data_IF_404819438933
#
_entry.id   IF_404819438933
#
_cell.length_a   1.000
_cell.length_b   1.000
_cell.length_c   1.000
_cell.angle_alpha   90.00
_cell.angle_beta   90.00
_cell.angle_gamma   90.00
#
_symmetry.space_group_name_H-M   'P 1'
#
loop_
_entity.id
_entity.type
_entity.pdbx_description
1 polymer ?
#
# COMPACT_ATOMS: atom_id res chain seq x y z
N UNK A 1 -21.76 -18.81 -1.12
CA UNK A 1 -20.64 -19.93 -1.51
C UNK A 1 -20.76 -21.33 -0.87
N UNK A 2 -20.61 -20.95 0.89
CA UNK A 2 -20.78 -22.05 1.72
C UNK A 2 -21.77 -22.20 1.69
N UNK A 3 -23.09 -21.51 1.87
CA UNK A 3 -24.63 -21.55 1.77
C UNK A 3 -24.93 -23.10 0.73
N UNK A 4 -23.67 -23.17 -0.41
CA UNK A 4 -24.56 -23.72 -1.72
C UNK A 4 -23.29 -24.34 -1.80
N UNK A 5 -22.86 -25.19 -1.07
CA UNK A 5 -21.32 -26.63 -0.72
C UNK A 5 -20.90 -26.52 -1.94
N UNK A 6 -20.39 -25.22 -2.38
CA UNK A 6 -19.72 -25.17 -3.49
C UNK A 6 -17.90 -24.68 -2.56
N UNK A 7 -17.95 -24.35 -1.76
CA UNK A 7 -16.61 -24.50 -0.60
C UNK A 7 -16.68 -25.45 0.50
N UNK A 8 -16.11 -26.22 0.77
CA UNK A 8 -15.71 -27.16 2.33
C UNK A 8 -14.66 -26.40 2.87
N UNK A 9 -15.47 -26.35 4.31
CA UNK A 9 -14.34 -25.48 5.22
C UNK A 9 -13.75 -26.64 5.89
N UNK A 10 -13.95 -27.99 5.87
CA UNK A 10 -12.89 -29.12 6.20
C UNK A 10 -12.04 -29.68 5.09
N UNK A 11 -11.90 -28.86 3.81
CA UNK A 11 -11.19 -29.30 2.52
C UNK A 11 -9.94 -28.50 2.37
N UNK A 12 -8.92 -29.16 2.90
CA UNK A 12 -7.63 -28.41 2.84
C UNK A 12 -7.13 -28.03 1.19
N UNK A 13 -7.37 -28.30 0.26
CA UNK A 13 -7.33 -28.08 -0.81
C UNK A 13 -8.37 -26.99 -1.20
N UNK A 14 -9.17 -26.75 -0.30
CA UNK A 14 -10.67 -25.20 -0.96
C UNK A 14 -9.59 -24.08 0.23
N UNK A 15 -9.53 -24.79 1.85
CA UNK A 15 -9.13 -23.67 1.88
C UNK A 15 -7.26 -22.95 1.94
N UNK A 16 -7.05 -24.21 0.72
CA UNK A 16 -5.21 -23.24 -0.23
C UNK A 16 -5.19 -22.48 -0.46
N UNK A 17 -6.92 -22.80 -1.72
CA UNK A 17 -7.24 -22.01 -2.86
C UNK A 17 -7.23 -20.72 -1.93
N UNK A 18 -8.60 -21.20 -1.38
CA UNK A 18 -8.75 -19.71 -0.45
C UNK A 18 -7.92 -18.57 0.06
N UNK A 19 -7.16 -19.39 0.66
CA UNK A 19 -5.78 -18.35 1.84
C UNK A 19 -4.53 -17.87 0.90
N UNK A 20 -4.40 -18.44 -1.19
CA UNK A 20 -3.82 -18.21 -1.99
C UNK A 20 -4.50 -17.17 -2.59
N UNK A 21 -5.75 -17.01 -2.78
CA UNK A 21 -6.28 -16.21 -3.13
C UNK A 21 -6.37 -14.95 -2.67
N UNK A 22 -6.85 -14.99 -1.50
CA UNK A 22 -7.12 -14.06 -0.77
C UNK A 22 -5.75 -13.41 -0.37
N UNK A 23 -4.78 -13.96 -0.36
CA UNK A 23 -3.33 -13.61 0.20
C UNK A 23 -2.86 -12.64 -1.25
N UNK A 24 -3.17 -13.31 -2.40
CA UNK A 24 -2.70 -12.40 -3.62
C UNK A 24 -3.34 -11.25 -3.95
N UNK A 25 -4.77 -11.34 -3.39
CA UNK A 25 -5.53 -10.01 -3.19
C UNK A 25 -5.30 -9.21 -2.45
N UNK A 26 -5.11 -9.25 -1.35
CA UNK A 26 -4.67 -8.62 -0.37
C UNK A 26 -3.49 -7.91 -0.26
N UNK A 27 -2.43 -8.69 -1.19
CA UNK A 27 -1.06 -7.94 -1.53
C UNK A 27 -1.34 -7.05 -2.43
N UNK A 28 -2.57 -7.14 -3.57
CA UNK A 28 -2.55 -6.45 -4.67
C UNK A 28 -3.59 -5.44 -4.48
N UNK A 29 -4.14 -5.27 -3.58
CA UNK A 29 -5.00 -4.17 -2.37
C UNK A 29 -4.56 -3.18 -1.72
N UNK A 30 -3.14 -3.86 -1.04
CA UNK A 30 -2.47 -3.50 -0.31
C UNK A 30 -1.12 -2.37 -1.38
N UNK A 31 -0.60 -2.65 -3.01
CA UNK A 31 0.08 -1.95 -2.92
C UNK A 31 -0.77 -0.85 -3.79
N UNK A 32 -2.38 -0.99 -4.01
CA UNK A 32 -2.91 0.06 -4.52
C UNK A 32 -3.46 1.11 -3.56
N UNK A 33 -3.23 1.12 -2.20
CA UNK A 33 -3.76 1.96 -1.45
C UNK A 33 -2.35 2.17 -1.06
N UNK A 34 -1.20 1.61 -0.71
CA UNK A 34 0.16 2.04 -1.03
C UNK A 34 0.81 3.44 -1.94
N UNK A 35 0.03 3.31 -3.28
CA UNK A 35 0.31 3.80 -3.95
C UNK A 35 -0.66 4.82 -4.21
N UNK A 36 -1.79 4.71 -4.11
CA UNK A 36 -3.19 5.98 -4.14
C UNK A 36 -2.63 7.06 -2.72
N UNK A 37 -2.46 6.12 -1.35
CA UNK A 37 -2.08 7.17 -0.32
C UNK A 37 -0.65 7.94 -0.72
N UNK A 38 0.43 7.44 -1.33
CA UNK A 38 1.68 8.61 -1.46
C UNK A 38 1.03 9.24 -2.75
N UNK A 39 0.43 9.51 -3.35
CA UNK A 39 0.07 10.05 -4.23
C UNK A 39 -1.01 10.91 -4.23
N UNK A 40 -2.08 11.08 -2.75
CA UNK A 40 -2.75 11.33 -2.32
C UNK A 40 -2.61 12.83 -1.72
N UNK A 41 -3.71 13.82 -2.26
CA UNK A 41 -2.75 15.39 -1.84
C UNK A 41 -3.64 15.54 0.12
N UNK A 42 -2.46 16.07 1.11
CA UNK A 42 -2.79 16.08 1.94
C UNK A 42 -3.11 16.83 2.40
N UNK A 43 -4.66 17.48 2.95
CA UNK A 43 -5.21 18.76 3.15
C UNK A 43 -4.85 19.70 4.09
N UNK A 44 -3.82 19.66 4.63
CA UNK A 44 -2.79 19.52 5.78
C UNK A 44 -1.82 20.81 5.79
N UNK A 45 -1.06 20.19 4.89
CA UNK A 45 0.12 20.50 3.68
C UNK A 45 0.37 21.06 2.51
N UNK A 46 -0.48 22.20 2.48
CA UNK A 46 -1.10 22.69 1.33
C UNK A 46 -1.07 21.79 -0.04
N UNK A 47 -2.00 20.48 -0.01
CA UNK A 47 -2.52 19.85 -0.88
C UNK A 47 -0.97 19.19 -1.58
N UNK A 48 -0.15 19.23 -0.93
CA UNK A 48 0.96 18.30 -1.26
C UNK A 48 0.73 16.78 -1.08
N UNK A 49 1.45 15.92 -2.30
CA UNK A 49 1.23 14.52 -1.84
C UNK A 49 2.51 13.99 -1.15
N UNK A 50 2.06 12.59 0.39
CA UNK A 50 3.32 12.44 1.20
C UNK A 50 4.88 12.05 0.18
N UNK A 51 4.77 12.02 -1.10
CA UNK A 51 5.59 11.77 -2.01
C UNK A 51 6.11 12.60 -2.21
N UNK A 52 5.82 14.04 -2.21
CA UNK A 52 6.31 15.17 -2.59
C UNK A 52 6.99 15.97 -1.31
N UNK A 53 6.27 15.54 -0.16
CA UNK A 53 6.82 15.94 0.84
C UNK A 53 8.52 15.32 0.96
N UNK A 54 7.99 13.75 0.86
CA UNK A 54 9.54 13.01 1.70
C UNK A 54 10.66 13.91 0.48
N UNK A 55 10.47 14.16 -1.24
CA UNK A 55 11.45 14.43 -1.88
C UNK A 55 11.98 16.01 -1.28
N UNK A 56 11.23 16.88 -1.31
CA UNK A 56 11.33 18.27 -0.71
C UNK A 56 11.99 18.50 0.75
N UNK A 57 11.94 16.94 1.66
CA UNK A 57 12.88 16.78 2.62
C UNK A 57 13.83 16.63 2.37
N UNK A 58 14.08 15.53 1.56
CA UNK A 58 15.47 14.93 0.92
C UNK A 58 16.40 16.50 0.31
N UNK A 59 15.49 17.01 -0.52
CA UNK A 59 16.13 18.09 -1.21
C UNK A 59 17.03 19.25 0.22
N UNK A 60 15.68 19.37 0.93
CA UNK A 60 16.67 20.54 2.25
C UNK A 60 17.51 19.61 2.61
N UNK A 61 17.52 18.44 3.19
CA UNK A 61 18.55 17.61 3.70
C UNK A 61 19.89 17.75 2.76
N UNK A 62 19.84 17.25 1.64
CA UNK A 62 20.88 17.77 0.66
C UNK A 62 21.60 19.50 0.76
N UNK A 63 20.79 19.85 0.47
CA UNK A 63 21.66 21.47 0.74
C UNK A 63 22.13 21.92 2.03
N UNK A 64 21.22 21.53 2.93
CA UNK A 64 22.06 21.99 4.51
C UNK A 64 23.50 21.24 4.32
N UNK A 65 23.83 20.24 3.66
CA UNK A 65 24.88 19.54 3.50
C UNK A 65 26.11 20.66 2.84
N UNK A 66 25.29 20.64 1.52
CA UNK A 66 26.14 21.73 0.95
C UNK A 66 27.11 23.38 1.70
N UNK A 67 25.86 23.45 1.72
CA UNK A 67 25.93 24.79 3.11
C UNK A 67 27.00 24.69 4.21
N UNK A 68 27.25 23.50 4.08
CA UNK A 68 28.26 23.03 5.52
C UNK A 68 29.73 23.06 5.00
N UNK A 69 30.04 22.74 4.01
CA UNK A 69 31.30 22.57 3.20
C UNK A 69 31.87 23.44 2.31
#
# INVERSE_FOLDING_TARGET
MEQNEILDADNEVDLFCLHFTCMDLLKRHMKYFQNTWNCHPVRTERNMTPEMLFEGGLLALQQQQDDKN
#
